data_IF_496492821594
#
_entry.id   IF_496492821594
#
_cell.length_a   1.000
_cell.length_b   1.000
_cell.length_c   1.000
_cell.angle_alpha   90.00
_cell.angle_beta   90.00
_cell.angle_gamma   90.00
#
_symmetry.space_group_name_H-M   'P 1'
#
loop_
_entity.id
_entity.type
_entity.pdbx_description
1 polymer ?
#
# COMPACT_ATOMS: atom_id res chain seq x y z
N UNK A 1 -12.81 7.81 -20.36
CA UNK A 1 -12.17 6.64 -20.46
C UNK A 1 -11.96 5.82 -18.56
N UNK A 2 -12.17 5.46 -18.20
CA UNK A 2 -12.47 5.58 -16.66
C UNK A 2 -11.18 4.80 -16.49
N UNK A 3 -10.37 4.80 -15.62
CA UNK A 3 -9.28 4.05 -14.66
C UNK A 3 -9.60 2.71 -14.01
N UNK A 4 -11.02 2.20 -14.20
CA UNK A 4 -11.65 1.26 -13.45
C UNK A 4 -10.61 -0.09 -13.83
N UNK A 5 -10.51 -0.70 -12.35
CA UNK A 5 -9.62 -1.90 -12.26
C UNK A 5 -10.48 -3.21 -12.68
N UNK A 6 -10.45 -4.22 -13.38
CA UNK A 6 -11.40 -4.84 -13.38
C UNK A 6 -10.79 -6.65 -12.22
N UNK A 7 -12.05 -7.40 -12.53
CA UNK A 7 -12.00 -8.39 -11.55
C UNK A 7 -10.48 -9.66 -12.02
N UNK A 8 -10.54 -9.67 -13.15
CA UNK A 8 -9.50 -10.18 -14.18
C UNK A 8 -7.91 -9.66 -14.02
N UNK A 9 -7.28 -7.82 -13.88
CA UNK A 9 -6.72 -7.95 -13.21
C UNK A 9 -6.23 -8.00 -12.05
N UNK A 10 -7.18 -8.21 -10.88
CA UNK A 10 -6.92 -8.54 -9.57
C UNK A 10 -6.25 -10.06 -10.02
N UNK A 11 -7.10 -10.74 -10.68
CA UNK A 11 -6.62 -12.56 -10.28
C UNK A 11 -4.93 -12.61 -10.75
N UNK A 12 -5.05 -11.55 -12.37
CA UNK A 12 -3.42 -11.99 -12.86
C UNK A 12 -2.64 -11.10 -11.90
N UNK A 13 -2.70 -10.28 -10.62
CA UNK A 13 -1.91 -9.18 -10.00
C UNK A 13 -1.37 -10.58 -9.26
N UNK A 14 -2.88 -11.06 -8.90
CA UNK A 14 -2.92 -12.40 -7.94
C UNK A 14 -1.45 -13.54 -8.41
N UNK A 15 -2.13 -13.54 -9.41
CA UNK A 15 -0.61 -14.85 -10.38
C UNK A 15 0.18 -14.24 -10.86
N UNK A 16 0.62 -13.09 -10.76
CA UNK A 16 2.35 -12.66 -10.81
C UNK A 16 3.72 -12.48 -9.69
N UNK A 17 2.29 -12.59 -8.34
CA UNK A 17 3.35 -13.41 -7.13
C UNK A 17 3.63 -14.72 -7.11
N UNK A 18 4.76 -15.17 -6.79
CA UNK A 18 5.41 -16.48 -6.84
C UNK A 18 4.22 -16.87 -5.67
N UNK A 19 4.01 -18.00 -6.10
CA UNK A 19 3.30 -19.03 -5.42
C UNK A 19 3.41 -19.55 -3.77
N UNK A 20 4.95 -19.11 -3.15
CA UNK A 20 5.96 -19.50 -2.31
C UNK A 20 5.39 -18.20 -1.33
N UNK A 21 5.23 -16.93 -1.74
CA UNK A 21 4.98 -15.73 -0.88
C UNK A 21 3.35 -15.28 -0.76
N UNK A 22 2.53 -16.23 -1.54
CA UNK A 22 1.01 -16.28 -1.86
C UNK A 22 0.79 -16.28 -0.64
N UNK A 23 1.18 -17.80 0.65
CA UNK A 23 0.98 -18.06 2.02
C UNK A 23 0.57 -16.88 3.26
N UNK A 24 1.18 -15.64 2.33
CA UNK A 24 1.06 -14.58 3.90
C UNK A 24 1.19 -13.27 3.36
N UNK A 25 0.53 -13.38 1.65
CA UNK A 25 -0.01 -12.07 0.84
C UNK A 25 -0.81 -11.25 1.17
N UNK A 26 -0.91 -10.32 1.24
CA UNK A 26 -2.06 -9.39 1.31
C UNK A 26 -2.42 -8.24 0.36
N UNK A 27 -2.81 -7.51 -0.01
CA UNK A 27 -3.40 -6.56 -0.56
C UNK A 27 -3.24 -5.25 0.65
N UNK A 28 -2.54 -3.96 -0.35
CA UNK A 28 -2.66 -3.15 0.00
C UNK A 28 -3.35 -1.44 -0.59
N UNK A 29 -4.35 -0.81 -0.10
CA UNK A 29 -4.63 0.32 -1.61
C UNK A 29 -5.33 1.16 -0.11
N UNK A 30 -5.68 2.14 -1.15
CA UNK A 30 -6.68 3.71 -0.51
C UNK A 30 -7.98 3.12 -0.47
N UNK A 31 -8.24 3.27 0.73
CA UNK A 31 -9.83 3.52 0.98
C UNK A 31 -10.86 4.22 0.10
N UNK A 32 -10.27 4.71 -0.67
CA UNK A 32 -11.38 5.19 -2.32
C UNK A 32 -11.04 3.83 -3.05
N UNK A 33 -10.25 3.28 -3.20
CA UNK A 33 -10.04 2.34 -4.24
C UNK A 33 -10.73 0.68 -3.31
N UNK A 34 -10.71 0.84 -2.39
CA UNK A 34 -11.42 -0.27 -1.65
C UNK A 34 -12.96 0.13 -2.21
N UNK A 35 -13.66 1.14 -1.59
CA UNK A 35 -15.29 1.65 -2.05
C UNK A 35 -15.22 1.15 -3.66
N UNK A 36 -14.23 1.35 -4.57
CA UNK A 36 -14.31 0.99 -5.80
C UNK A 36 -14.46 -1.07 -6.29
N UNK A 37 -13.33 -1.13 -5.38
CA UNK A 37 -12.95 -3.07 -5.84
C UNK A 37 -14.08 -3.20 -5.13
N UNK A 38 -15.20 -2.96 -3.74
CA UNK A 38 -16.50 -3.28 -3.39
C UNK A 38 -17.67 -3.23 -3.98
N UNK A 39 -17.30 -2.55 -5.47
CA UNK A 39 -18.60 -2.79 -6.50
C UNK A 39 -18.56 -3.39 -7.93
N UNK A 40 -16.90 -4.07 -7.90
CA UNK A 40 -17.19 -5.38 -8.47
C UNK A 40 -18.14 -6.58 -7.97
N UNK A 41 -18.00 -7.44 -9.53
CA UNK A 41 -19.13 -8.11 -9.53
C UNK A 41 -18.34 -9.23 -10.53
N UNK A 42 -18.58 -10.67 -10.16
CA UNK A 42 -18.33 -11.34 -11.26
C UNK A 42 -19.40 -11.53 -12.85
N UNK A 43 -19.15 -12.26 -13.85
CA UNK A 43 -20.02 -12.15 -14.94
C UNK A 43 -21.50 -12.94 -14.26
N UNK A 44 -21.69 -13.34 -13.03
CA UNK A 44 -22.72 -13.99 -12.28
C UNK A 44 -23.46 -13.04 -11.30
N UNK A 45 -22.97 -11.97 -11.71
CA UNK A 45 -23.29 -10.81 -10.20
C UNK A 45 -22.73 -10.61 -8.79
N UNK A 46 -21.96 -12.17 -8.40
CA UNK A 46 -21.18 -11.87 -7.23
C UNK A 46 -20.23 -11.26 -6.54
N UNK A 47 -20.69 -10.45 -5.52
CA UNK A 47 -19.31 -10.04 -4.99
C UNK A 47 -17.96 -10.70 -5.18
N UNK A 48 -17.16 -10.30 -5.58
CA UNK A 48 -15.12 -10.69 -5.21
C UNK A 48 -15.13 -10.14 -3.93
N UNK A 49 -15.43 -9.27 -2.98
CA UNK A 49 -15.55 -8.61 -2.03
C UNK A 49 -16.04 -9.83 -1.03
N UNK A 50 -15.58 -10.55 -0.06
CA UNK A 50 -15.93 -11.37 0.87
C UNK A 50 -16.80 -10.81 2.08
N UNK A 51 -17.70 -10.40 2.34
CA UNK A 51 -17.68 -9.76 4.15
C UNK A 51 -17.36 -10.91 5.00
N UNK A 52 -16.74 -10.65 5.93
CA UNK A 52 -16.61 -11.50 7.17
C UNK A 52 -17.62 -11.88 7.87
N UNK A 53 -18.48 -13.15 7.97
CA UNK A 53 -19.46 -13.27 8.68
C UNK A 53 -19.56 -13.53 10.07
N UNK A 54 -18.66 -13.59 10.92
CA UNK A 54 -17.99 -13.92 12.21
C UNK A 54 -17.75 -12.17 13.03
N UNK A 55 -18.23 -11.44 13.83
CA UNK A 55 -17.95 -10.66 14.76
C UNK A 55 -16.34 -10.21 14.70
N UNK A 56 -15.85 -11.22 14.52
CA UNK A 56 -14.01 -11.19 14.60
C UNK A 56 -13.44 -11.61 13.15
N UNK A 57 -14.14 -11.97 12.40
CA UNK A 57 -13.48 -11.94 11.37
C UNK A 57 -13.33 -10.90 9.87
N UNK A 58 -11.94 -10.90 9.53
CA UNK A 58 -11.77 -9.52 8.82
C UNK A 58 -12.54 -10.12 7.73
N UNK A 59 -13.16 -8.71 6.62
CA UNK A 59 -12.98 -8.85 5.37
C UNK A 59 -12.15 -9.31 4.10
N UNK A 60 -12.52 -10.21 3.38
CA UNK A 60 -11.30 -10.78 2.41
C UNK A 60 -11.61 -10.00 0.96
N UNK A 61 -10.87 -9.98 0.21
CA UNK A 61 -10.92 -9.93 -1.64
C UNK A 61 -9.68 -11.20 -1.77
N UNK A 62 -10.59 -11.91 -2.58
CA UNK A 62 -10.19 -13.22 -3.33
C UNK A 62 -9.50 -13.57 -2.48
N UNK A 63 -10.16 -13.99 -0.99
CA UNK A 63 -9.37 -15.05 -0.29
C UNK A 63 -8.32 -14.21 0.67
N UNK A 64 -7.78 -13.45 0.31
CA UNK A 64 -6.88 -12.50 1.35
C UNK A 64 -7.16 -11.85 1.63
N UNK A 65 -6.35 -11.03 2.98
CA UNK A 65 -6.58 -10.15 3.56
C UNK A 65 -6.21 -8.86 2.91
N UNK A 66 -6.49 -7.32 3.54
CA UNK A 66 -5.97 -6.23 3.15
C UNK A 66 -6.29 -5.33 4.10
N UNK A 67 -5.10 -4.45 3.66
CA UNK A 67 -4.46 -3.18 4.38
C UNK A 67 -4.73 -1.84 3.68
N UNK A 68 -5.63 -1.23 4.57
CA UNK A 68 -6.09 0.75 4.26
C UNK A 68 -4.52 1.06 4.37
N UNK A 69 -4.04 1.72 3.49
CA UNK A 69 -3.02 2.89 3.37
C UNK A 69 -3.48 4.29 3.00
N UNK A 70 -3.60 5.18 3.55
CA UNK A 70 -4.47 6.75 2.89
C UNK A 70 -3.27 6.90 2.17
N UNK A 71 -2.17 6.57 2.60
CA UNK A 71 -0.58 7.36 1.67
C UNK A 71 -0.30 6.60 0.03
N UNK A 72 -1.48 5.63 0.14
CA UNK A 72 -1.15 5.19 -1.09
C UNK A 72 -2.44 5.90 -2.27
N UNK A 73 -2.02 6.45 -3.51
CA UNK A 73 -2.19 6.53 -4.56
C UNK A 73 -3.98 6.33 -4.88
N UNK A 74 -4.85 6.94 -5.18
CA UNK A 74 -6.24 6.25 -5.85
C UNK A 74 -5.84 5.95 -7.30
N UNK A 75 -7.31 5.72 -7.92
CA UNK A 75 -7.49 5.31 -9.18
C UNK A 75 -7.60 6.09 -9.85
N UNK A 76 -6.39 6.40 -10.61
CA UNK A 76 -5.64 7.71 -11.63
C UNK A 76 -5.03 7.02 -12.32
N UNK A 77 -4.86 7.35 -14.00
CA UNK A 77 -4.05 7.14 -15.13
C UNK A 77 -2.76 7.16 -14.75
N UNK A 78 -2.25 6.17 -14.99
CA UNK A 78 -0.68 5.59 -14.11
C UNK A 78 -0.33 5.60 -13.01
N UNK A 79 -1.56 5.79 -12.43
CA UNK A 79 -1.16 5.64 -10.86
C UNK A 79 -0.72 3.83 -10.59
N UNK A 80 -0.05 3.55 -9.06
CA UNK A 80 -0.09 2.24 -8.83
C UNK A 80 -0.76 2.47 -7.89
N UNK A 81 -2.15 1.74 -7.85
CA UNK A 81 -3.59 1.64 -6.77
C UNK A 81 -3.08 0.78 -5.96
N UNK A 82 -3.01 -0.21 -6.38
CA UNK A 82 -2.83 -1.63 -5.64
C UNK A 82 -1.84 -2.23 -5.69
N UNK A 83 -1.06 -2.74 -4.46
CA UNK A 83 -0.54 -3.56 -4.12
C UNK A 83 -0.59 -5.06 -3.84
N UNK A 84 -0.14 -6.27 -3.74
CA UNK A 84 -0.22 -7.24 -3.58
C UNK A 84 1.14 -7.90 -3.30
N UNK A 85 1.11 -8.90 -2.18
CA UNK A 85 2.29 -9.72 -1.95
C UNK A 85 2.51 -9.73 -0.36
N UNK A 86 3.90 -10.42 -0.04
CA UNK A 86 4.05 -10.03 1.39
C UNK A 86 5.22 -9.43 1.63
N UNK A 87 4.61 -8.55 2.51
CA UNK A 87 5.19 -7.39 3.10
C UNK A 87 6.12 -7.28 4.24
N UNK A 88 5.99 -8.46 4.49
CA UNK A 88 7.09 -8.94 5.43
C UNK A 88 9.08 -8.89 4.67
N UNK A 89 8.67 -8.51 3.49
CA UNK A 89 10.06 -8.30 2.98
C UNK A 89 10.43 -7.34 2.28
N UNK A 90 9.80 -6.49 3.13
CA UNK A 90 9.76 -5.10 3.15
C UNK A 90 10.62 -4.66 3.99
N UNK A 91 11.91 -3.92 4.16
CA UNK A 91 12.74 -3.82 5.04
C UNK A 91 12.65 -2.02 5.48
N UNK A 92 12.47 -1.31 6.49
CA UNK A 92 12.80 0.18 6.89
C UNK A 92 14.20 -0.13 7.54
N UNK A 93 14.56 0.68 7.56
CA UNK A 93 15.96 0.93 8.12
C UNK A 93 15.49 2.44 9.05
N UNK A 94 15.64 2.62 9.41
CA UNK A 94 15.81 3.82 10.51
C UNK A 94 17.42 3.89 11.29
N UNK A 95 17.94 5.69 10.50
CA UNK A 95 19.49 5.63 11.05
C UNK A 95 19.15 6.61 12.21
N UNK A 96 20.22 5.72 13.60
CA UNK A 96 19.56 6.67 15.13
C UNK A 96 18.87 7.52 15.21
N UNK A 97 18.43 7.55 16.24
CA UNK A 97 17.50 8.33 17.04
C UNK A 97 17.08 9.97 16.09
N UNK A 98 15.97 10.58 16.78
CA UNK A 98 15.59 11.80 16.30
C UNK A 98 16.60 12.54 16.97
N UNK A 99 17.60 13.61 16.12
CA UNK A 99 18.58 14.38 16.80
C UNK A 99 17.95 15.94 16.49
N UNK A 100 17.84 16.65 17.73
CA UNK A 100 17.27 17.92 18.17
C UNK A 100 18.49 18.39 18.38
N UNK A 101 18.49 20.11 17.50
CA UNK A 101 19.95 20.75 17.98
C UNK A 101 18.87 22.08 18.05
N UNK A 102 18.49 23.30 19.22
CA UNK A 102 18.66 23.98 19.74
C UNK A 102 19.67 25.07 19.03
N UNK A 103 19.04 26.04 18.32
CA UNK A 103 19.71 27.49 17.59
C UNK A 103 19.44 28.24 18.23
N UNK A 104 20.53 28.97 19.15
CA UNK A 104 20.27 30.36 19.65
C UNK A 104 20.14 32.20 18.63
N UNK A 105 21.14 31.65 17.79
CA UNK A 105 21.85 32.49 17.07
C UNK A 105 20.80 33.31 15.79
N UNK A 106 20.05 32.29 15.14
CA UNK A 106 18.95 32.33 13.54
C UNK A 106 18.32 33.64 14.28
N UNK A 107 17.71 33.23 15.13
CA UNK A 107 16.40 34.72 14.77
C UNK A 107 16.38 35.43 16.27
N UNK A 108 18.19 35.66 17.02
CA UNK A 108 18.51 35.96 18.12
C UNK A 108 17.73 37.41 18.30
N UNK A 109 17.61 38.29 17.16
CA UNK A 109 17.15 39.95 16.81
C UNK A 109 15.51 39.63 17.21
N UNK A 110 15.01 38.82 16.67
CA UNK A 110 13.52 38.64 17.30
C UNK A 110 13.49 38.34 18.35
N UNK A 111 14.11 38.05 19.30
CA UNK A 111 14.35 37.15 20.78
C UNK A 111 13.34 35.64 20.53
N UNK A 112 13.64 34.85 19.72
CA UNK A 112 13.35 33.54 19.40
C UNK A 112 14.08 32.87 19.30
N UNK A 113 13.85 31.68 19.57
CA UNK A 113 15.00 30.55 19.48
C UNK A 113 13.93 29.17 18.35
N UNK A 114 15.27 28.92 17.89
CA UNK A 114 14.56 27.70 16.61
C UNK A 114 15.44 26.39 17.53
N UNK A 115 14.31 25.55 16.58
CA UNK A 115 14.53 24.09 17.16
C UNK A 115 14.84 23.09 15.83
N UNK A 116 15.83 22.40 15.41
CA UNK A 116 15.97 21.84 14.34
C UNK A 116 15.77 20.45 14.75
N UNK A 117 14.49 19.37 14.14
CA UNK A 117 14.38 18.09 14.63
C UNK A 117 15.08 17.63 12.67
N UNK A 118 15.86 16.59 12.92
CA UNK A 118 16.07 15.29 11.50
C UNK A 118 16.00 14.33 12.12
N UNK A 119 15.68 13.60 11.05
CA UNK A 119 15.68 11.87 11.28
C UNK A 119 16.30 11.42 9.90
N UNK A 120 16.55 10.16 9.40
CA UNK A 120 16.75 9.82 8.80
C UNK A 120 16.25 8.11 8.14
N UNK A 121 15.36 8.09 7.58
CA UNK A 121 14.71 6.90 7.06
C UNK A 121 15.41 6.43 5.94
N UNK A 122 15.18 5.00 5.41
CA UNK A 122 15.11 4.43 4.12
C UNK A 122 14.33 3.38 3.87
N UNK A 123 13.88 2.87 3.03
CA UNK A 123 13.05 1.53 3.02
C UNK A 123 13.29 0.60 1.64
N UNK A 124 13.84 -0.43 1.56
CA UNK A 124 13.81 -1.52 0.51
C UNK A 124 13.01 -2.54 0.68
N UNK A 125 12.28 -3.04 -0.73
CA UNK A 125 12.32 -4.50 -0.75
C UNK A 125 13.59 -5.35 -1.03
N UNK A 126 13.42 -6.52 -0.35
CA UNK A 126 14.31 -7.25 -0.16
C UNK A 126 14.06 -8.29 -1.22
N UNK A 127 14.22 -8.38 -2.51
CA UNK A 127 14.20 -9.13 -3.64
C UNK A 127 14.78 -9.90 -4.05
N UNK A 128 15.01 -11.11 -4.00
CA UNK A 128 16.14 -12.13 -4.69
C UNK A 128 15.87 -12.60 -5.81
N UNK A 129 15.02 -11.70 -6.96
CA UNK A 129 14.59 -12.03 -8.24
C UNK A 129 12.89 -12.72 -8.32
N UNK A 130 12.41 -13.43 -7.48
CA UNK A 130 11.29 -13.39 -7.10
C UNK A 130 10.02 -12.74 -7.22
N UNK A 131 10.30 -11.19 -7.13
CA UNK A 131 8.89 -10.44 -6.60
C UNK A 131 7.73 -10.74 -5.15
N UNK A 132 8.59 -10.68 -4.38
CA UNK A 132 7.68 -10.70 -3.16
C UNK A 132 6.29 -10.17 -3.01
N UNK A 133 6.58 -8.67 -3.83
CA UNK A 133 4.98 -7.72 -4.20
C UNK A 133 5.40 -7.00 -5.70
N UNK A 134 4.02 -7.08 -5.89
CA UNK A 134 3.71 -6.56 -7.37
C UNK A 134 2.83 -5.08 -6.68
N UNK A 135 2.81 -4.38 -7.71
CA UNK A 135 1.68 -3.57 -8.22
C UNK A 135 0.78 -3.32 -9.53
N UNK A 136 0.00 -3.24 -9.00
CA UNK A 136 -1.23 -2.81 -10.31
C UNK A 136 -0.66 -1.53 -10.89
N UNK A 137 -1.02 -1.03 -12.01
CA UNK A 137 -0.31 0.06 -12.62
C UNK A 137 -2.00 0.59 -13.23
N UNK A 138 -2.79 1.35 -13.29
CA UNK A 138 -3.55 1.96 -14.10
C UNK A 138 -2.93 2.14 -15.68
N UNK A 139 -3.83 1.88 -16.38
CA UNK A 139 -2.99 2.69 -17.85
C UNK A 139 -2.65 3.58 -17.80
N UNK A 140 -2.06 3.99 -18.72
CA UNK A 140 -1.42 5.92 -18.61
C UNK A 140 -2.76 6.43 -20.28
N UNK A 141 -3.08 7.38 -20.15
CA UNK A 141 -4.69 7.61 -20.96
C UNK A 141 -3.71 8.19 -22.19
#
# INVERSE_FOLDING_TARGET
SEAAITDLELVDLVHSVDPAYRGQAEFMFNDQTLRELKKLRDAEGRPLWLPGIAVREPDTILGYRYVINTHMPVMEPGAKSVLFGDFSKYYIRDVMDITLVRLDEVYAEYGQVAFLAFSRHDGALLDAGTNPIKALQQPAS
#
